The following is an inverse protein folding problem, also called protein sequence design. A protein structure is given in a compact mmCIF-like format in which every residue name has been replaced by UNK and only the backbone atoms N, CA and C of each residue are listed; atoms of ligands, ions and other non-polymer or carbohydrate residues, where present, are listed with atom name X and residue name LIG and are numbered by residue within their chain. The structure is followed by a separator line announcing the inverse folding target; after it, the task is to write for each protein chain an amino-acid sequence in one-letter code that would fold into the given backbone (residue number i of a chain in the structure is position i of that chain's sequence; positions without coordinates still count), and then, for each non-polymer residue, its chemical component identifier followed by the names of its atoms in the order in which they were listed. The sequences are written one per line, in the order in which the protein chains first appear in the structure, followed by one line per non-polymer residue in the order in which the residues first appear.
data_IF_337601223112
#
_entry.id   IF_337601223112
#
_cell.length_a   1.000
_cell.length_b   1.000
_cell.length_c   1.000
_cell.angle_alpha   90.00
_cell.angle_beta   90.00
_cell.angle_gamma   90.00
#
_symmetry.space_group_name_H-M   'P 1'
#
loop_
_entity.id
_entity.type
_entity.pdbx_description
1 polymer ?
#
# COMPACT_ATOMS: atom_id res chain seq x y z
N UNK A 1 -18.48 -13.08 -13.20
CA UNK A 1 -18.16 -12.82 -11.74
C UNK A 1 -17.06 -12.76 -10.83
N UNK A 2 -16.46 -13.66 -10.95
CA UNK A 2 -14.89 -13.82 -10.42
C UNK A 2 -13.98 -12.41 -10.72
N UNK A 3 -13.78 -11.83 -11.79
CA UNK A 3 -13.18 -10.46 -11.72
C UNK A 3 -13.87 -9.47 -11.18
N UNK A 4 -15.09 -9.34 -10.92
CA UNK A 4 -15.71 -8.06 -9.91
C UNK A 4 -15.36 -8.41 -8.32
N UNK A 5 -15.39 -9.94 -8.04
CA UNK A 5 -14.86 -10.49 -6.46
C UNK A 5 -13.31 -10.34 -6.55
N UNK A 6 -12.46 -10.15 -7.51
CA UNK A 6 -11.27 -10.17 -7.66
C UNK A 6 -10.67 -8.40 -7.36
N UNK A 7 -11.60 -8.04 -7.94
CA UNK A 7 -11.33 -6.00 -7.93
C UNK A 7 -11.75 -6.10 -6.58
N UNK A 8 -13.22 -6.59 -5.87
CA UNK A 8 -13.64 -5.97 -4.48
C UNK A 8 -12.57 -6.27 -3.35
N UNK A 9 -11.97 -7.75 -3.68
CA UNK A 9 -10.86 -7.72 -2.75
C UNK A 9 -9.53 -7.01 -2.95
N UNK A 10 -9.12 -6.64 -4.56
CA UNK A 10 -8.49 -6.10 -4.84
C UNK A 10 -8.35 -4.19 -4.07
N UNK A 11 -9.70 -4.06 -3.40
CA UNK A 11 -9.59 -2.50 -3.12
C UNK A 11 -8.70 -2.40 -1.80
N UNK A 12 -8.42 -1.04 -1.85
CA UNK A 12 -7.43 -0.06 -0.42
C UNK A 12 -8.60 0.27 0.45
N UNK A 13 -9.17 0.42 0.07
CA UNK A 13 -10.42 1.22 1.05
C UNK A 13 -11.04 -0.36 1.85
N UNK A 14 -11.27 -1.02 1.14
CA UNK A 14 -11.56 -2.30 2.22
C UNK A 14 -10.71 -3.02 3.07
N UNK A 15 -9.07 -2.72 2.47
CA UNK A 15 -7.98 -2.85 3.70
C UNK A 15 -7.97 -2.12 4.74
N UNK A 16 -8.30 -0.55 4.55
CA UNK A 16 -8.03 -0.02 5.23
C UNK A 16 -9.54 0.14 6.70
N UNK A 17 -10.68 -0.24 5.71
CA UNK A 17 -11.60 -0.31 7.02
C UNK A 17 -11.23 -1.77 8.19
N UNK A 18 -10.68 -2.70 7.25
CA UNK A 18 -10.59 -4.04 7.75
C UNK A 18 -9.49 -3.92 9.42
N UNK A 19 -8.29 -3.10 8.74
CA UNK A 19 -7.16 -2.69 9.74
C UNK A 19 -7.87 -1.36 10.60
N UNK A 20 -8.68 -0.88 10.51
CA UNK A 20 -8.89 0.28 11.05
C UNK A 20 -10.41 -0.75 12.43
N UNK A 21 -11.14 -1.65 11.88
CA UNK A 21 -11.83 -2.60 12.55
C UNK A 21 -11.34 -3.33 13.59
N UNK A 22 -9.93 -4.23 12.96
CA UNK A 22 -9.26 -5.12 13.81
C UNK A 22 -8.56 -3.92 15.00
N UNK A 23 -7.80 -2.91 14.56
CA UNK A 23 -7.26 -1.97 15.40
C UNK A 23 -7.91 -1.68 16.76
N UNK A 24 -9.67 -1.04 16.50
CA UNK A 24 -10.51 -0.95 17.96
C UNK A 24 -10.33 -2.06 18.13
N UNK A 25 -10.71 -3.34 17.67
CA UNK A 25 -11.10 -4.36 18.57
C UNK A 25 -9.67 -4.81 19.62
N UNK A 26 -8.99 -4.69 18.76
CA UNK A 26 -7.61 -5.16 19.43
C UNK A 26 -7.23 -3.83 20.67
N UNK A 27 -7.63 -3.30 20.75
CA UNK A 27 -7.57 -1.78 21.80
C UNK A 27 -8.43 -2.51 23.17
N UNK A 28 -9.66 -2.67 22.44
CA UNK A 28 -10.56 -3.37 23.37
C UNK A 28 -9.96 -4.84 23.96
N UNK A 29 -9.87 -5.58 22.90
CA UNK A 29 -9.31 -6.79 23.25
C UNK A 29 -7.69 -6.93 24.64
N UNK A 30 -7.40 -5.86 24.43
CA UNK A 30 -6.29 -5.32 25.26
C UNK A 30 -6.36 -4.40 26.66
N UNK A 31 -7.80 -3.75 26.97
CA UNK A 31 -8.60 -3.39 27.74
C UNK A 31 -9.28 -4.12 28.43
N UNK A 32 -9.58 -5.18 28.43
CA UNK A 32 -10.01 -6.32 29.19
C UNK A 32 -9.01 -7.15 28.90
N UNK A 33 -8.12 -7.75 30.90
CA UNK A 33 -7.53 -9.04 31.26
C UNK A 33 -8.25 -10.17 30.27
N UNK A 34 -7.08 -10.83 29.55
CA UNK A 34 -8.02 -12.19 28.67
C UNK A 34 -7.30 -13.04 29.67
N UNK A 35 -7.94 -14.52 29.42
CA UNK A 35 -8.14 -15.84 30.06
C UNK A 35 -7.84 -15.85 31.08
N UNK A 36 -8.70 -14.72 31.80
CA UNK A 36 -8.39 -14.99 33.68
C UNK A 36 -9.47 -15.72 33.99
N UNK A 37 -9.31 -16.11 35.68
CA UNK A 37 -10.31 -16.93 35.98
C UNK A 37 -11.83 -16.44 35.91
N UNK A 38 -13.04 -17.13 35.74
CA UNK A 38 -14.39 -16.87 35.56
C UNK A 38 -14.46 -15.84 36.85
N UNK A 39 -14.35 -16.12 37.67
CA UNK A 39 -14.51 -15.85 39.47
C UNK A 39 -14.30 -14.49 39.05
N UNK A 40 -13.01 -13.91 38.31
CA UNK A 40 -12.42 -12.29 38.71
C UNK A 40 -13.56 -11.59 37.77
N UNK A 41 -13.83 -12.26 36.45
CA UNK A 41 -14.56 -11.35 35.51
C UNK A 41 -16.35 -11.41 36.21
N UNK A 42 -16.56 -12.11 36.71
CA UNK A 42 -17.82 -11.46 37.67
C UNK A 42 -17.46 -11.10 38.97
N UNK A 43 -16.35 -10.57 39.49
CA UNK A 43 -16.21 -9.59 40.69
C UNK A 43 -16.23 -8.14 39.99
N UNK A 44 -14.82 -7.75 39.04
CA UNK A 44 -15.03 -7.04 38.05
C UNK A 44 -16.24 -6.26 37.43
N UNK A 45 -16.38 -7.52 36.42
CA UNK A 45 -17.40 -6.75 35.23
C UNK A 45 -18.73 -7.28 35.84
N UNK A 46 -19.50 -7.70 36.51
CA UNK A 46 -20.32 -8.56 37.14
C UNK A 46 -21.14 -9.45 35.93
N UNK A 47 -22.13 -10.63 36.43
CA UNK A 47 -22.34 -11.59 36.13
C UNK A 47 -23.33 -11.69 34.36
N UNK A 48 -24.20 -10.55 34.13
CA UNK A 48 -24.39 -9.93 33.03
C UNK A 48 -23.63 -9.73 31.88
N UNK A 49 -22.88 -8.56 32.27
CA UNK A 49 -21.64 -8.59 31.61
C UNK A 49 -20.50 -9.56 30.86
N UNK A 50 -20.26 -10.07 32.06
CA UNK A 50 -19.10 -11.59 31.66
C UNK A 50 -20.15 -12.49 30.84
N UNK A 51 -21.16 -12.86 30.32
CA UNK A 51 -22.17 -13.74 29.83
C UNK A 51 -22.09 -12.86 28.19
N UNK A 52 -22.14 -11.56 28.26
CA UNK A 52 -21.72 -10.91 26.99
C UNK A 52 -20.72 -10.89 26.40
N UNK A 53 -19.73 -10.76 27.26
CA UNK A 53 -17.88 -10.82 26.80
C UNK A 53 -17.92 -12.23 26.32
N UNK A 54 -18.20 -13.41 27.45
CA UNK A 54 -18.39 -14.84 26.78
C UNK A 54 -18.32 -14.86 25.62
N UNK A 55 -20.11 -14.83 25.48
CA UNK A 55 -20.92 -15.15 24.59
C UNK A 55 -20.36 -14.51 23.07
N UNK A 56 -19.35 -13.27 22.99
CA UNK A 56 -19.07 -12.44 22.19
C UNK A 56 -17.83 -13.28 22.18
N UNK A 57 -16.90 -13.50 22.49
CA UNK A 57 -15.47 -13.55 22.82
C UNK A 57 -14.61 -13.00 23.37
N UNK A 58 -15.06 -11.96 24.06
CA UNK A 58 -13.93 -10.83 24.29
C UNK A 58 -13.42 -11.42 25.68
N UNK A 59 -13.43 -12.54 26.24
CA UNK A 59 -12.15 -13.19 26.80
C UNK A 59 -11.11 -13.72 26.29
N UNK A 60 -11.42 -13.99 24.93
CA UNK A 60 -10.37 -14.62 24.49
C UNK A 60 -10.63 -14.31 22.73
N UNK A 61 -9.93 -12.63 22.71
CA UNK A 61 -10.70 -11.90 21.19
C UNK A 61 -9.61 -12.52 20.11
N UNK A 62 -8.67 -13.27 20.55
CA UNK A 62 -7.11 -13.52 19.81
C UNK A 62 -7.68 -14.87 18.58
N UNK A 63 -8.29 -15.43 19.51
CA UNK A 63 -8.73 -16.99 18.96
C UNK A 63 -10.45 -16.83 18.92
N UNK A 64 -11.22 -15.52 18.72
CA UNK A 64 -12.59 -15.78 18.45
C UNK A 64 -12.88 -16.05 16.65
N UNK A 65 -13.43 -16.42 16.40
CA UNK A 65 -13.58 -17.32 15.13
C UNK A 65 -13.73 -16.05 14.40
N UNK A 66 -14.43 -14.63 14.66
CA UNK A 66 -14.92 -13.58 13.96
C UNK A 66 -13.17 -12.62 13.79
N UNK A 67 -13.04 -12.86 14.88
CA UNK A 67 -11.65 -12.18 14.93
C UNK A 67 -10.60 -12.29 13.55
N UNK A 68 -10.71 -14.00 13.50
CA UNK A 68 -10.05 -14.77 12.72
C UNK A 68 -10.43 -14.33 11.03
N UNK A 69 -11.53 -14.43 11.32
CA UNK A 69 -12.19 -14.42 9.90
C UNK A 69 -11.84 -12.55 9.29
N UNK A 70 -11.68 -11.98 10.16
CA UNK A 70 -10.79 -10.42 9.84
C UNK A 70 -9.87 -10.60 9.24
N UNK A 71 -8.67 -11.29 10.11
CA UNK A 71 -7.68 -11.55 9.58
C UNK A 71 -7.38 -12.07 8.50
N UNK A 72 -8.08 -13.17 8.75
CA UNK A 72 -7.97 -13.63 6.99
C UNK A 72 -8.30 -13.12 5.95
N UNK A 73 -9.27 -12.33 6.31
CA UNK A 73 -10.10 -11.32 5.25
C UNK A 73 -9.16 -10.31 4.48
N UNK A 74 -8.47 -9.62 5.81
CA UNK A 74 -7.27 -9.16 5.43
C UNK A 74 -6.20 -9.23 5.04
N UNK A 75 -5.69 -10.61 4.93
CA UNK A 75 -5.01 -11.17 4.77
C UNK A 75 -4.89 -11.47 3.25
N UNK A 76 -5.55 -12.01 2.82
CA UNK A 76 -6.54 -11.99 1.20
C UNK A 76 -6.35 -10.86 0.51
N UNK A 77 -7.15 -9.63 1.22
CA UNK A 77 -7.23 -8.29 0.10
C UNK A 77 -5.43 -7.62 -0.02
N UNK A 78 -4.77 -8.29 1.24
CA UNK A 78 -3.20 -7.81 1.14
C UNK A 78 -2.22 -8.47 -0.12
N UNK A 79 -2.83 -9.69 0.13
CA UNK A 79 -2.31 -10.89 -0.60
C UNK A 79 -2.54 -10.52 -2.08
N UNK A 80 -3.96 -9.84 -2.16
CA UNK A 80 -4.57 -9.73 -3.87
C UNK A 80 -4.04 -8.55 -4.51
N UNK A 81 -3.84 -7.23 -3.41
CA UNK A 81 -3.55 -5.83 -4.02
C UNK A 81 -2.23 -6.17 -4.10
N UNK A 82 -0.80 -6.75 -3.26
CA UNK A 82 0.41 -7.02 -3.54
C UNK A 82 0.81 -7.47 -5.28
N UNK A 83 -0.17 -9.02 -5.12
CA UNK A 83 -0.12 -9.23 -6.69
C UNK A 83 -0.32 -8.58 -7.54
N UNK A 84 -1.22 -7.58 -7.72
CA UNK A 84 -1.79 -6.74 -8.58
C UNK A 84 -0.75 -5.70 -8.85
N UNK A 85 -0.40 -4.91 -7.62
CA UNK A 85 -0.09 -3.91 -7.71
C UNK A 85 2.18 -3.68 -7.77
N UNK A 86 2.81 -5.17 -7.17
CA UNK A 86 3.91 -5.47 -6.74
C UNK A 86 4.67 -5.38 -8.47
N UNK A 87 4.08 -5.64 -9.34
CA UNK A 87 4.97 -6.02 -10.53
C UNK A 87 4.79 -4.61 -11.54
N UNK A 88 3.69 -3.79 -11.44
CA UNK A 88 3.45 -2.47 -11.94
C UNK A 88 4.89 -1.57 -11.54
N UNK A 89 5.26 -2.15 -9.94
CA UNK A 89 6.12 -0.95 -9.03
C UNK A 89 7.77 -1.23 -9.71
N UNK A 90 7.88 -2.76 -9.72
CA UNK A 90 8.75 -3.06 -10.43
C UNK A 90 9.44 -2.89 -11.40
N UNK A 91 8.40 -2.81 -12.37
CA UNK A 91 8.66 -2.48 -13.80
C UNK A 91 9.24 -0.74 -13.77
N UNK A 92 8.64 -0.27 -13.18
CA UNK A 92 8.77 1.55 -13.29
C UNK A 92 10.26 1.22 -12.64
N UNK A 93 10.55 0.67 -11.31
CA UNK A 93 11.82 0.57 -10.09
C UNK A 93 13.02 0.19 -11.66
N UNK A 94 12.60 -0.94 -12.26
CA UNK A 94 13.87 -1.82 -13.39
C UNK A 94 13.66 -0.32 -14.99
N UNK A 95 12.72 0.00 -15.45
CA UNK A 95 12.54 0.74 -16.44
C UNK A 95 12.35 2.51 -16.13
N UNK A 96 13.11 2.84 -15.10
CA UNK A 96 12.46 4.23 -15.51
C UNK A 96 12.40 5.25 -16.66
N UNK A 97 11.07 5.94 -16.82
CA UNK A 97 11.17 6.26 -17.96
C UNK A 97 12.10 7.08 -18.58
N UNK A 98 12.85 6.74 -19.73
CA UNK A 98 13.78 7.06 -20.45
C UNK A 98 13.18 8.45 -20.96
N UNK A 99 12.15 8.60 -21.26
CA UNK A 99 11.61 9.88 -22.23
C UNK A 99 10.83 10.44 -21.38
N UNK A 100 10.53 12.28 -21.66
CA UNK A 100 9.66 12.95 -20.89
C UNK A 100 8.59 13.06 -21.80
N UNK A 101 7.46 13.29 -20.54
CA UNK A 101 6.27 13.15 -22.06
C UNK A 101 6.06 14.52 -22.72
N UNK A 102 5.88 15.05 -23.89
CA UNK A 102 5.07 16.19 -24.17
C UNK A 102 4.59 16.85 -23.27
N UNK A 103 5.34 18.54 -23.24
CA UNK A 103 5.37 19.10 -22.46
C UNK A 103 5.44 19.11 -20.76
N UNK A 104 5.53 17.99 -19.95
CA UNK A 104 6.31 18.06 -18.99
C UNK A 104 7.88 18.89 -18.73
N UNK A 105 8.11 19.45 -19.69
CA UNK A 105 9.10 20.06 -19.48
C UNK A 105 8.86 21.84 -18.66
N UNK A 106 7.33 22.24 -19.19
CA UNK A 106 6.93 23.34 -18.44
C UNK A 106 6.74 23.00 -16.87
N UNK A 107 6.77 22.06 -16.13
CA UNK A 107 6.38 21.82 -14.98
C UNK A 107 8.15 21.50 -13.88
N UNK A 108 9.15 21.51 -14.53
CA UNK A 108 10.62 21.11 -14.33
C UNK A 108 10.83 22.86 -14.05
N UNK A 109 11.03 23.12 -12.80
CA UNK A 109 11.80 24.33 -12.31
C UNK A 109 12.97 24.68 -12.86
N UNK A 110 13.79 24.16 -12.67
CA UNK A 110 14.60 24.13 -13.90
C UNK A 110 14.82 23.67 -15.62
N UNK A 111 14.47 24.35 -16.22
CA UNK A 111 14.66 24.59 -17.86
C UNK A 111 15.24 25.49 -18.08
N UNK A 112 16.15 25.27 -18.83
CA UNK A 112 16.94 26.68 -20.09
C UNK A 112 16.83 26.07 -21.17
N UNK A 113 15.91 27.31 -22.31
CA UNK A 113 15.96 27.20 -23.55
C UNK A 113 17.36 27.73 -24.40
N UNK A 114 17.98 26.98 -24.92
CA UNK A 114 19.11 27.40 -25.63
C UNK A 114 18.18 27.14 -27.03
N UNK A 115 18.60 28.47 -27.56
CA UNK A 115 18.72 28.91 -29.13
C UNK A 115 19.35 28.39 -29.94
N UNK A 116 20.04 27.41 -30.86
CA UNK A 116 21.26 27.49 -31.36
C UNK A 116 21.11 27.77 -33.34
N UNK A 117 21.67 28.50 -33.49
CA UNK A 117 21.22 28.63 -35.24
C UNK A 117 22.27 27.58 -35.63
N UNK A 118 22.16 26.85 -36.60
CA UNK A 118 22.46 25.40 -37.33
C UNK A 118 21.28 24.62 -37.86
N UNK A 119 22.41 23.91 -38.30
CA UNK A 119 21.30 22.67 -39.35
C UNK A 119 21.17 21.83 -37.72
N UNK A 120 20.30 20.87 -37.57
CA UNK A 120 19.84 20.17 -36.64
C UNK A 120 20.21 18.78 -36.04
N UNK A 121 21.17 18.14 -37.54
CA UNK A 121 22.30 17.05 -37.49
C UNK A 121 23.27 17.53 -36.78
N UNK A 122 24.20 18.25 -36.95
CA UNK A 122 25.20 19.07 -36.51
C UNK A 122 25.46 19.25 -34.85
N UNK A 123 24.28 20.10 -34.65
CA UNK A 123 23.71 20.12 -33.40
C UNK A 123 23.56 19.13 -32.83
N UNK A 124 22.82 18.30 -32.51
CA UNK A 124 22.60 16.57 -32.23
C UNK A 124 24.23 15.85 -31.97
N UNK A 125 24.89 15.89 -32.43
CA UNK A 125 26.11 15.70 -32.80
C UNK A 125 27.31 16.39 -31.74
N UNK A 126 27.19 17.31 -32.08
CA UNK A 126 28.24 18.19 -30.69
C UNK A 126 27.82 18.70 -29.27
N UNK A 127 26.25 17.54 -29.11
CA UNK A 127 25.38 18.15 -27.89
C UNK A 127 25.84 16.50 -27.28
N UNK A 128 26.11 15.53 -27.98
CA UNK A 128 26.33 14.07 -28.22
C UNK A 128 27.56 14.01 -27.31
N UNK A 129 28.63 14.60 -27.76
CA UNK A 129 30.21 14.74 -28.05
C UNK A 129 30.45 15.10 -26.42
N UNK A 130 29.67 16.33 -26.64
CA UNK A 130 29.90 17.03 -24.68
C UNK A 130 29.40 16.38 -23.80
N UNK A 131 27.91 15.66 -23.91
CA UNK A 131 27.70 14.58 -22.55
C UNK A 131 28.65 13.63 -22.43
N UNK A 132 29.11 12.95 -23.46
CA UNK A 132 29.70 11.95 -23.81
C UNK A 132 31.05 12.23 -23.00
N UNK A 133 31.73 13.62 -22.98
CA UNK A 133 32.86 14.01 -22.42
C UNK A 133 32.51 14.00 -21.06
N UNK A 134 31.49 14.13 -20.36
CA UNK A 134 30.93 15.06 -19.40
C UNK A 134 30.66 13.55 -18.85
N UNK A 135 30.98 12.01 -18.94
CA UNK A 135 30.61 11.08 -18.28
C UNK A 135 29.14 10.26 -18.57
N UNK A 136 28.12 11.27 -19.19
CA UNK A 136 26.46 11.13 -19.75
C UNK A 136 26.62 10.11 -19.97
N UNK A 137 25.55 8.87 -20.11
CA UNK A 137 25.59 7.72 -20.66
C UNK A 137 23.92 8.80 -21.13
N UNK A 138 24.71 8.92 -22.88
CA UNK A 138 22.94 9.23 -23.45
C UNK A 138 22.91 8.93 -24.53
N UNK A 139 20.89 8.06 -24.55
CA UNK A 139 20.40 7.64 -25.49
C UNK A 139 19.48 8.67 -26.12
N UNK A 140 19.93 9.30 -27.80
CA UNK A 140 18.71 9.91 -28.09
C UNK A 140 18.19 9.28 -29.23
N UNK A 141 16.53 9.05 -28.82
CA UNK A 141 15.66 8.66 -29.80
C UNK A 141 15.34 9.98 -30.62
#
# INVERSE_FOLDING_TARGET
MLKKIYDFFSSVKLAIFLLLTLAVTSIIGTIIEQQQDPDKYLREYGETTYKIFKFLGFTDVYHSWWYILLLTLLAINLIVCSIKRLPKIWKVAKEPRKTLPEGYEKTLRVVHRITLAGNVEDIKDSILNTLKKLRYKSEVS
#
